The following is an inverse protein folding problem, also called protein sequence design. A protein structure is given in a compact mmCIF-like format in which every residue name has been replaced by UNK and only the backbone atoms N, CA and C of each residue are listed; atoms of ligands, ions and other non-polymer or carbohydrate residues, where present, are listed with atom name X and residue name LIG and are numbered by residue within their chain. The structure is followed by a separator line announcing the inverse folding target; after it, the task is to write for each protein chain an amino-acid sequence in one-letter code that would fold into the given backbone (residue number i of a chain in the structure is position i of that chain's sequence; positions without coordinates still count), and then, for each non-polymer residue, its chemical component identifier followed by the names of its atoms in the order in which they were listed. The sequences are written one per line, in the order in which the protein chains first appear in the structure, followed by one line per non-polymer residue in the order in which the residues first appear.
data_IF_861400402210
#
_entry.id   IF_861400402210
#
_cell.length_a   1.000
_cell.length_b   1.000
_cell.length_c   1.000
_cell.angle_alpha   90.00
_cell.angle_beta   90.00
_cell.angle_gamma   90.00
#
_symmetry.space_group_name_H-M   'P 1'
#
loop_
_entity.id
_entity.type
_entity.pdbx_description
1 polymer ?
#
# COMPACT_ATOMS: atom_id res chain seq x y z
N UNK A 1 -19.15 2.99 21.98
CA UNK A 1 -18.64 1.77 21.84
C UNK A 1 -18.02 2.44 20.16
N UNK A 2 -17.26 3.03 20.40
CA UNK A 2 -16.76 3.88 18.71
C UNK A 2 -14.86 3.85 18.99
N UNK A 3 -15.05 4.00 20.58
CA UNK A 3 -13.02 4.43 20.98
C UNK A 3 -12.04 3.32 20.44
N UNK A 4 -12.61 1.89 20.37
CA UNK A 4 -11.66 0.78 20.03
C UNK A 4 -11.09 0.35 18.93
N UNK A 5 -11.80 1.08 18.23
CA UNK A 5 -11.51 0.86 16.57
C UNK A 5 -10.27 2.22 16.51
N UNK A 6 -10.38 3.13 16.74
CA UNK A 6 -9.02 3.74 16.68
C UNK A 6 -7.68 3.55 17.20
N UNK A 7 -7.78 2.83 18.37
CA UNK A 7 -6.50 2.09 18.80
C UNK A 7 -6.46 1.18 18.25
N UNK A 8 -7.02 0.38 17.50
CA UNK A 8 -7.12 -0.90 16.97
C UNK A 8 -6.19 -0.54 15.44
N UNK A 9 -6.59 0.82 14.55
CA UNK A 9 -6.37 0.94 13.56
C UNK A 9 -5.04 1.45 13.50
N UNK A 10 -4.58 2.69 14.72
CA UNK A 10 -3.60 2.95 14.85
C UNK A 10 -2.07 1.79 15.52
N UNK A 11 -2.64 0.62 16.02
CA UNK A 11 -1.70 -0.57 16.33
C UNK A 11 -1.03 -1.53 15.00
N UNK A 12 -2.01 -1.08 14.23
CA UNK A 12 -2.28 -1.88 12.91
C UNK A 12 -1.09 -1.51 11.60
N UNK A 13 -1.40 0.21 11.71
CA UNK A 13 -0.68 1.01 11.08
C UNK A 13 0.09 1.32 11.45
N UNK A 14 0.97 1.32 12.80
CA UNK A 14 1.94 1.30 13.75
C UNK A 14 3.27 0.22 13.08
N UNK A 15 2.34 -1.20 13.83
CA UNK A 15 3.08 -2.44 13.28
C UNK A 15 3.74 -2.59 11.44
N UNK A 16 2.74 -2.24 10.86
CA UNK A 16 2.99 -1.83 9.11
C UNK A 16 4.07 -1.30 9.08
N UNK A 17 3.97 0.03 9.22
CA UNK A 17 5.26 0.59 9.08
C UNK A 17 6.53 0.34 9.57
N UNK A 18 6.57 0.08 11.20
CA UNK A 18 7.79 -1.30 11.08
C UNK A 18 8.33 -2.01 10.92
N UNK A 19 7.58 -2.94 10.31
CA UNK A 19 7.11 -3.59 9.13
C UNK A 19 8.31 -3.30 7.94
N UNK A 20 7.54 -2.23 7.48
CA UNK A 20 8.39 -1.07 5.98
C UNK A 20 9.40 -0.83 6.66
N UNK A 21 9.46 -0.09 7.56
CA UNK A 21 10.91 0.14 7.87
C UNK A 21 11.96 -0.28 7.67
N UNK A 22 11.81 -1.74 8.40
CA UNK A 22 12.77 -2.50 8.20
C UNK A 22 13.08 -3.43 7.23
N UNK A 23 12.07 -3.61 6.32
CA UNK A 23 12.12 -4.03 4.88
C UNK A 23 13.10 -3.97 4.26
N UNK A 24 14.48 -4.91 4.48
CA UNK A 24 15.61 -4.84 3.61
C UNK A 24 14.91 -5.83 1.96
N UNK A 25 15.48 -4.97 1.10
CA UNK A 25 15.10 -5.38 -0.78
C UNK A 25 15.83 -5.98 -0.79
N UNK A 26 15.81 -7.57 -1.34
CA UNK A 26 16.63 -8.39 -1.59
C UNK A 26 16.77 -8.42 -3.17
N UNK A 27 17.83 -7.61 -3.29
CA UNK A 27 18.07 -7.52 -5.13
C UNK A 27 17.50 -8.70 -6.52
N UNK A 28 18.28 -9.68 -5.44
CA UNK A 28 18.49 -10.78 -6.24
C UNK A 28 16.94 -11.68 -6.15
N UNK A 29 16.16 -11.88 -5.69
CA UNK A 29 14.51 -11.87 -5.74
C UNK A 29 13.79 -11.30 -6.89
N UNK A 30 14.61 -9.88 -6.90
CA UNK A 30 13.29 -8.87 -7.83
C UNK A 30 13.94 -8.97 -9.01
N UNK A 31 15.26 -9.12 -9.32
CA UNK A 31 15.47 -9.19 -10.58
C UNK A 31 15.42 -10.63 -11.41
N UNK A 32 15.28 -12.23 -10.61
CA UNK A 32 14.70 -13.04 -10.87
C UNK A 32 13.45 -12.97 -11.23
N UNK A 33 12.75 -12.28 -10.36
CA UNK A 33 11.27 -12.36 -10.56
C UNK A 33 10.58 -11.68 -11.54
N UNK A 34 11.84 -10.65 -12.36
CA UNK A 34 11.74 -9.76 -13.70
C UNK A 34 11.37 -10.89 -15.26
N UNK A 35 12.87 -11.60 -14.89
CA UNK A 35 13.13 -12.49 -15.36
C UNK A 35 12.39 -13.72 -15.95
N UNK A 36 12.24 -13.87 -14.95
CA UNK A 36 10.83 -15.29 -14.72
C UNK A 36 9.49 -14.81 -15.02
N UNK A 37 9.17 -13.21 -14.98
CA UNK A 37 7.97 -12.49 -15.95
C UNK A 37 8.29 -12.87 -17.36
N UNK A 38 9.59 -12.18 -17.81
CA UNK A 38 9.68 -11.89 -19.13
C UNK A 38 9.79 -13.51 -20.00
N UNK A 39 9.96 -14.51 -18.78
CA UNK A 39 9.84 -16.20 -19.67
C UNK A 39 8.13 -16.85 -19.66
N UNK A 40 7.68 -15.87 -19.05
CA UNK A 40 6.29 -16.48 -18.67
C UNK A 40 5.27 -16.73 -19.72
N UNK A 41 5.17 -18.14 -20.57
CA UNK A 41 4.30 -18.07 -21.56
C UNK A 41 2.61 -17.92 -21.73
N UNK A 42 2.24 -18.03 -20.14
CA UNK A 42 0.84 -17.77 -19.64
C UNK A 42 0.08 -16.70 -19.21
N UNK A 43 -0.93 -16.07 -19.60
CA UNK A 43 -1.16 -14.79 -19.39
C UNK A 43 -2.14 -15.38 -17.77
N UNK A 44 -2.47 -16.15 -17.40
CA UNK A 44 -3.13 -16.78 -15.71
C UNK A 44 -1.39 -16.74 -14.92
N UNK A 45 -0.65 -17.13 -15.14
CA UNK A 45 0.56 -17.09 -14.93
C UNK A 45 1.10 -15.28 -14.25
N UNK A 46 1.46 -14.83 -15.78
CA UNK A 46 1.47 -13.13 -15.40
C UNK A 46 0.29 -12.72 -14.61
N UNK A 47 -0.97 -12.88 -14.65
CA UNK A 47 -1.57 -11.71 -13.46
C UNK A 47 -1.65 -12.48 -12.52
N UNK A 48 -1.50 -14.10 -12.22
CA UNK A 48 -1.41 -14.60 -10.69
C UNK A 48 -0.12 -13.64 -9.96
N UNK A 49 1.17 -14.13 -10.83
CA UNK A 49 2.06 -13.30 -9.68
C UNK A 49 2.60 -11.95 -10.05
N UNK A 50 2.04 -11.41 -10.84
CA UNK A 50 1.36 -9.86 -10.82
C UNK A 50 0.53 -9.21 -9.97
N UNK A 51 -0.64 -9.86 -9.21
CA UNK A 51 -0.91 -9.72 -8.09
C UNK A 51 -0.80 -10.35 -6.79
N UNK A 52 -0.16 -11.38 -6.62
CA UNK A 52 0.90 -12.03 -5.71
C UNK A 52 1.53 -11.13 -5.51
N UNK A 53 2.57 -10.05 -6.02
CA UNK A 53 3.68 -9.42 -5.93
C UNK A 53 2.78 -7.74 -5.18
N UNK A 54 1.84 -7.41 -5.32
CA UNK A 54 0.89 -6.48 -5.16
C UNK A 54 0.61 -6.81 -3.55
N UNK A 55 -0.19 -7.84 -3.82
CA UNK A 55 -0.92 -8.59 -2.18
C UNK A 55 0.81 -8.76 -1.09
N UNK A 56 1.51 -9.07 -1.64
CA UNK A 56 3.03 -9.18 -0.79
C UNK A 56 3.72 -7.41 -0.39
N UNK A 57 2.82 -6.67 -1.13
CA UNK A 57 3.37 -5.19 -1.00
C UNK A 57 2.45 -4.86 0.29
N UNK A 58 2.94 -4.21 1.92
CA UNK A 58 2.37 -3.90 2.56
C UNK A 58 1.33 -2.41 2.36
N UNK A 59 2.20 -1.73 1.44
CA UNK A 59 1.77 -0.81 1.05
C UNK A 59 0.18 -0.71 0.71
N UNK A 60 -0.15 -1.66 -0.18
CA UNK A 60 -0.85 -1.67 -0.56
C UNK A 60 -2.06 -1.62 0.01
N UNK A 61 -2.21 -2.30 1.61
CA UNK A 61 -3.53 -2.51 2.14
C UNK A 61 -3.10 -0.86 3.30
N UNK A 62 -1.97 -0.47 3.37
CA UNK A 62 -2.60 1.09 3.76
C UNK A 62 -3.22 1.84 3.07
N UNK A 63 -2.71 2.11 1.50
CA UNK A 63 -3.64 2.63 0.34
C UNK A 63 -5.14 2.64 0.44
N UNK A 64 -5.29 1.19 0.37
CA UNK A 64 -7.18 0.97 0.27
C UNK A 64 -7.30 1.19 1.62
N UNK A 65 -7.08 0.77 2.70
CA UNK A 65 -7.65 1.44 4.56
C UNK A 65 -7.89 2.54 4.29
N UNK A 66 -6.32 3.56 4.22
CA UNK A 66 -6.66 4.81 4.50
C UNK A 66 -7.50 5.77 3.45
N UNK A 67 -7.86 4.98 2.13
CA UNK A 67 -8.38 5.68 0.68
C UNK A 67 -10.15 5.28 1.33
N UNK A 68 -10.76 3.80 2.18
CA UNK A 68 -11.30 3.43 2.80
C UNK A 68 -12.53 4.07 3.46
N UNK A 69 -11.55 4.29 4.37
CA UNK A 69 -11.62 5.08 5.47
C UNK A 69 -12.18 6.42 4.79
N UNK A 70 -11.24 7.15 4.52
CA UNK A 70 -11.55 9.04 4.00
C UNK A 70 -12.72 8.77 2.99
N UNK A 71 -13.17 7.74 2.39
CA UNK A 71 -14.52 7.81 1.64
C UNK A 71 -15.48 7.15 2.30
N UNK A 72 -15.42 6.50 2.96
CA UNK A 72 -16.41 6.27 4.00
C UNK A 72 -17.09 7.56 5.28
N UNK A 73 -15.99 8.24 5.17
CA UNK A 73 -16.54 9.01 6.18
C UNK A 73 -17.15 10.69 5.21
N UNK A 74 -16.83 10.39 4.16
CA UNK A 74 -17.08 11.48 3.02
C UNK A 74 -18.40 11.48 2.57
N UNK A 75 -18.92 9.46 2.02
CA UNK A 75 -19.90 9.77 1.22
C UNK A 75 -20.81 8.65 1.99
N UNK A 76 -20.11 7.91 2.75
CA UNK A 76 -20.97 6.64 3.23
C UNK A 76 -20.89 5.10 2.40
N UNK A 77 -21.25 4.31 2.85
CA UNK A 77 -21.39 3.07 2.40
C UNK A 77 -21.99 2.56 1.25
N UNK A 78 -23.43 3.22 1.24
CA UNK A 78 -24.67 2.86 0.78
C UNK A 78 -24.93 3.83 -0.25
N UNK A 79 -24.10 5.16 -0.65
CA UNK A 79 -24.28 5.92 -2.25
C UNK A 79 -23.52 5.52 -3.19
N UNK A 80 -24.12 5.46 -4.47
CA UNK A 80 -23.79 5.40 -5.24
C UNK A 80 -22.67 5.93 -5.81
N UNK A 81 -22.25 7.03 -5.01
CA UNK A 81 -20.44 7.51 -5.33
C UNK A 81 -19.73 6.92 -4.71
N UNK A 82 -20.05 6.30 -4.11
CA UNK A 82 -19.23 5.45 -3.07
C UNK A 82 -18.58 4.17 -4.20
N UNK A 83 -19.31 3.71 -4.83
CA UNK A 83 -19.43 2.71 -5.81
C UNK A 83 -18.67 3.69 -7.42
N UNK A 84 -18.91 4.34 -7.47
CA UNK A 84 -18.58 4.80 -8.79
C UNK A 84 -16.97 5.32 -7.90
N UNK A 85 -16.30 5.92 -7.47
CA UNK A 85 -15.38 6.30 -7.11
C UNK A 85 -14.56 4.86 -6.55
N UNK A 86 -14.91 3.94 -6.30
CA UNK A 86 -13.64 2.28 -6.42
C UNK A 86 -13.72 2.08 -7.14
N UNK A 87 -14.59 2.14 -8.46
CA UNK A 87 -14.49 1.82 -10.01
C UNK A 87 -13.26 2.55 -10.16
N UNK A 88 -13.74 3.96 -10.15
CA UNK A 88 -12.48 4.89 -10.80
C UNK A 88 -11.27 4.64 -10.40
N UNK A 89 -10.87 4.11 -8.97
CA UNK A 89 -10.00 3.83 -8.03
C UNK A 89 -8.98 2.81 -8.52
N UNK A 90 -9.99 1.67 -8.74
CA UNK A 90 -9.87 0.48 -9.07
C UNK A 90 -8.85 0.45 -10.55
N UNK A 91 -9.61 1.14 -11.58
CA UNK A 91 -8.92 1.31 -12.83
C UNK A 91 -7.71 1.93 -13.05
N UNK A 92 -7.52 3.26 -12.31
CA UNK A 92 -6.66 4.19 -11.88
C UNK A 92 -5.26 3.39 -11.90
N UNK A 93 -5.58 2.54 -10.22
CA UNK A 93 -4.24 1.56 -9.85
C UNK A 93 -4.49 0.56 -10.51
N UNK A 94 -4.90 -0.01 -11.35
CA UNK A 94 -4.39 -0.83 -12.21
C UNK A 94 -3.92 -0.37 -13.56
N UNK A 95 -3.79 0.60 -14.09
CA UNK A 95 -3.05 1.61 -15.23
C UNK A 95 -2.16 1.64 -14.62
N UNK A 96 -1.55 2.53 -13.25
CA UNK A 96 -0.42 2.64 -12.97
C UNK A 96 0.42 1.53 -12.50
N UNK A 97 -0.22 0.32 -12.03
CA UNK A 97 0.46 -0.93 -12.27
C UNK A 97 1.19 -1.22 -13.36
N UNK A 98 0.42 -1.35 -14.30
CA UNK A 98 0.56 -1.31 -16.02
C UNK A 98 1.62 -0.50 -16.46
N UNK A 99 1.81 0.38 -16.07
CA UNK A 99 2.46 1.65 -16.35
C UNK A 99 3.95 1.36 -15.85
N UNK A 100 3.79 1.33 -14.20
CA UNK A 100 5.49 0.75 -13.47
C UNK A 100 6.25 -0.35 -14.17
N UNK A 101 5.48 -1.13 -14.49
CA UNK A 101 6.01 -2.37 -14.90
C UNK A 101 6.75 -1.98 -16.45
N UNK A 102 5.76 -1.48 -17.49
CA UNK A 102 6.73 -0.98 -18.34
C UNK A 102 7.42 -0.01 -18.38
N UNK A 103 7.47 0.84 -17.30
CA UNK A 103 8.78 2.05 -17.06
C UNK A 103 9.59 1.40 -16.60
N UNK A 104 9.90 0.30 -15.37
CA UNK A 104 10.70 -0.84 -14.91
C UNK A 104 11.49 -1.59 -15.76
N UNK A 105 10.35 -2.49 -16.92
CA UNK A 105 11.24 -2.66 -17.82
C UNK A 105 11.99 -1.53 -18.97
N UNK A 106 11.77 -0.60 -19.16
CA UNK A 106 12.59 0.49 -19.91
C UNK A 106 13.67 1.29 -19.03
N UNK A 107 13.38 1.18 -17.95
CA UNK A 107 14.48 1.60 -16.81
C UNK A 107 15.65 1.11 -16.69
N UNK A 108 15.55 -0.07 -16.74
CA UNK A 108 16.83 -1.35 -16.43
C UNK A 108 18.20 -0.35 -16.24
N UNK A 109 18.88 0.74 -17.42
CA UNK A 109 19.54 1.54 -17.19
C UNK A 109 19.91 2.38 -15.83
N UNK A 110 18.55 3.04 -15.13
CA UNK A 110 18.52 4.62 -14.65
C UNK A 110 18.24 4.56 -13.21
N UNK A 111 18.29 3.34 -12.77
CA UNK A 111 17.55 3.03 -11.06
C UNK A 111 19.16 3.59 -10.44
N UNK A 112 19.71 4.36 -9.94
CA UNK A 112 20.94 4.25 -8.92
C UNK A 112 20.33 3.28 -7.52
N UNK A 113 21.84 2.50 -7.25
CA UNK A 113 21.35 2.06 -6.08
C UNK A 113 20.84 2.74 -5.07
N UNK A 114 19.74 2.07 -4.06
CA UNK A 114 19.55 2.47 -3.00
C UNK A 114 18.56 3.45 -2.50
N UNK A 115 17.54 3.95 -3.55
CA UNK A 115 16.19 4.65 -4.15
C UNK A 115 15.39 4.11 -3.14
N UNK A 116 15.35 2.75 -3.61
CA UNK A 116 14.31 1.92 -3.32
C UNK A 116 13.69 1.48 -1.38
N UNK A 117 14.89 1.17 -0.65
CA UNK A 117 15.20 1.56 0.53
C UNK A 117 14.95 2.76 0.99
N UNK A 118 15.03 4.39 0.62
CA UNK A 118 15.06 5.64 0.87
C UNK A 118 13.43 5.37 1.23
N UNK A 119 12.74 5.23 -0.38
CA UNK A 119 11.32 4.85 -0.03
C UNK A 119 10.56 4.11 0.57
N UNK A 120 10.90 3.00 0.73
CA UNK A 120 10.18 1.92 2.19
C UNK A 120 10.48 3.06 3.42
N UNK A 121 11.67 3.26 3.72
CA UNK A 121 11.75 4.33 5.05
C UNK A 121 11.13 4.93 5.55
N UNK A 122 10.86 6.01 4.05
CA UNK A 122 9.92 7.31 3.94
C UNK A 122 8.62 6.86 4.13
N UNK A 123 8.56 6.12 3.77
CA UNK A 123 6.86 5.27 3.98
C UNK A 123 6.53 4.45 5.14
N UNK A 124 7.46 3.89 5.69
CA UNK A 124 7.27 3.47 7.09
C UNK A 124 6.87 4.22 8.30
N UNK A 125 7.52 5.51 7.79
CA UNK A 125 8.44 6.92 9.06
C UNK A 125 7.02 7.10 8.59
N UNK A 126 5.86 7.63 7.54
CA UNK A 126 4.77 8.30 7.41
C UNK A 126 3.89 7.62 8.40
N UNK A 127 3.76 6.39 8.16
CA UNK A 127 2.70 5.19 8.80
C UNK A 127 3.03 5.57 9.94
N UNK A 128 4.01 5.30 10.26
CA UNK A 128 4.09 5.26 12.08
C UNK A 128 3.83 6.39 12.38
N UNK A 129 3.87 7.67 12.10
CA UNK A 129 3.49 8.92 12.24
C UNK A 129 1.69 8.88 12.20
N UNK A 130 1.02 8.70 11.47
CA UNK A 130 -0.19 8.41 10.95
C UNK A 130 -1.05 7.48 12.31
N UNK A 131 -0.14 6.33 12.69
CA UNK A 131 -0.63 5.31 13.82
C UNK A 131 -0.52 5.96 15.21
N UNK A 132 0.57 6.48 15.39
CA UNK A 132 0.79 7.43 16.85
C UNK A 132 -0.30 8.26 16.74
N UNK A 133 -0.65 9.33 15.72
CA UNK A 133 -1.47 10.45 15.65
C UNK A 133 -2.98 10.11 16.42
N UNK A 134 -3.61 8.73 15.15
CA UNK A 134 -4.80 7.97 15.35
C UNK A 134 -4.97 7.69 16.91
N UNK A 135 -3.60 6.76 17.74
CA UNK A 135 -3.39 6.48 19.16
C UNK A 135 -3.76 7.44 19.81
N UNK A 136 -2.95 8.71 20.38
CA UNK A 136 -3.20 10.04 20.48
C UNK A 136 -4.68 10.71 20.84
N UNK A 137 -5.09 11.06 19.27
CA UNK A 137 -6.50 11.40 19.33
C UNK A 137 -7.58 10.80 19.85
N UNK A 138 -7.87 9.32 19.70
CA UNK A 138 -8.25 8.49 20.62
C UNK A 138 -8.30 8.69 21.77
N UNK A 139 -6.84 8.58 22.28
CA UNK A 139 -6.57 8.57 23.66
C UNK A 139 -7.10 10.01 24.86
N UNK A 140 -6.95 11.10 23.95
CA UNK A 140 -7.59 12.00 24.12
C UNK A 140 -9.21 12.37 23.95
N UNK A 141 -9.76 11.79 23.23
CA UNK A 141 -11.49 11.66 23.32
C UNK A 141 -11.95 10.77 24.11
N UNK A 142 -11.23 9.93 25.06
CA UNK A 142 -11.33 9.07 25.80
C UNK A 142 -11.18 9.56 27.04
N UNK A 143 -10.11 10.58 27.35
CA UNK A 143 -9.97 11.31 28.67
C UNK A 143 -10.70 12.05 28.82
N UNK A 144 -11.42 13.12 27.58
CA UNK A 144 -11.75 14.39 27.60
C UNK A 144 -13.64 14.48 27.82
N UNK A 145 -14.49 13.13 27.62
CA UNK A 145 -15.55 12.99 27.74
C UNK A 145 -16.16 11.89 29.09
#
# INVERSE_FOLDING_TARGET
MINTFGILGGLVLCGFGLLLFFKKMNRVAESQNLSTLERAKSLFFLFTKGALVNITNPTIFVFWLTLTALITTHYGFHTTAYWQFFLVLFGTTLAFDLIKVYLFSRMHNFLPLGIHSKINRALGFVLLCIGLFFIAKTLVLLCGG
#
